data_IF_572018606202
#
_entry.id   IF_572018606202
#
_cell.length_a   1.000
_cell.length_b   1.000
_cell.length_c   1.000
_cell.angle_alpha   90.00
_cell.angle_beta   90.00
_cell.angle_gamma   90.00
#
_symmetry.space_group_name_H-M   'P 1'
#
loop_
_entity.id
_entity.type
_entity.pdbx_description
1 polymer ?
#
# COMPACT_ATOMS: atom_id res chain seq x y z
N UNK A 1 31.59 -0.55 -76.05
CA UNK A 1 32.62 0.04 -76.15
C UNK A 1 33.64 -0.12 -74.82
N UNK A 2 34.96 -1.25 -75.19
CA UNK A 2 35.82 -0.99 -74.54
C UNK A 2 36.25 -1.06 -73.33
N UNK A 3 36.71 -2.12 -72.70
CA UNK A 3 38.30 -2.89 -72.98
C UNK A 3 39.18 -1.88 -71.66
N UNK A 4 39.35 -2.36 -71.02
CA UNK A 4 41.21 -3.03 -70.81
C UNK A 4 41.73 -3.91 -69.78
N UNK A 5 42.31 -5.11 -70.03
CA UNK A 5 42.61 -5.97 -68.95
C UNK A 5 44.32 -5.40 -68.46
N UNK A 6 44.69 -5.94 -67.62
CA UNK A 6 45.97 -5.92 -66.99
C UNK A 6 45.83 -7.13 -66.14
N UNK A 7 46.96 -8.14 -66.69
CA UNK A 7 47.19 -8.99 -66.35
C UNK A 7 48.84 -8.33 -65.47
N UNK A 8 48.30 -9.01 -64.98
CA UNK A 8 49.77 -9.67 -63.86
C UNK A 8 50.21 -11.10 -63.69
N UNK A 9 51.44 -11.08 -63.89
CA UNK A 9 52.77 -12.07 -64.28
C UNK A 9 52.74 -13.07 -63.12
N UNK A 10 52.64 -14.64 -63.09
CA UNK A 10 52.90 -15.34 -62.04
C UNK A 10 54.82 -15.56 -61.59
N UNK A 11 55.26 -14.86 -60.95
CA UNK A 11 56.64 -15.89 -60.25
C UNK A 11 56.79 -16.71 -60.84
N UNK A 12 58.18 -17.36 -60.97
CA UNK A 12 58.51 -18.43 -61.62
C UNK A 12 58.60 -19.46 -59.99
N UNK A 13 58.40 -20.79 -60.14
CA UNK A 13 58.37 -21.76 -59.17
C UNK A 13 60.04 -22.11 -58.52
N UNK A 14 59.31 -22.21 -57.21
CA UNK A 14 60.17 -21.78 -56.00
C UNK A 14 60.30 -23.73 -56.11
N UNK A 15 61.29 -24.63 -56.11
CA UNK A 15 61.45 -25.46 -56.15
C UNK A 15 61.36 -26.02 -54.24
N UNK A 16 60.40 -27.27 -54.28
CA UNK A 16 59.89 -27.50 -52.56
C UNK A 16 61.26 -27.29 -51.84
N UNK A 17 61.83 -26.98 -50.90
CA UNK A 17 62.75 -26.85 -49.49
C UNK A 17 63.09 -28.46 -49.52
N UNK A 18 64.23 -29.17 -49.44
CA UNK A 18 64.45 -30.35 -49.11
C UNK A 18 64.41 -31.07 -47.56
N UNK A 19 64.17 -31.97 -47.78
CA UNK A 19 63.20 -32.78 -46.27
C UNK A 19 64.36 -32.44 -44.78
N UNK A 20 63.85 -31.62 -44.16
CA UNK A 20 64.48 -31.05 -42.59
C UNK A 20 65.48 -32.63 -42.34
N UNK A 21 66.76 -32.47 -42.12
CA UNK A 21 67.47 -33.25 -41.82
C UNK A 21 66.88 -34.10 -40.34
N UNK A 22 67.04 -35.59 -40.19
CA UNK A 22 66.90 -36.63 -39.52
C UNK A 22 66.95 -35.42 -38.30
N UNK A 23 66.41 -35.38 -37.09
CA UNK A 23 66.38 -34.45 -35.55
C UNK A 23 67.74 -35.27 -35.08
N UNK A 24 68.78 -34.39 -34.84
CA UNK A 24 69.94 -34.96 -33.95
C UNK A 24 69.21 -35.98 -33.17
N UNK A 25 70.06 -37.19 -33.02
CA UNK A 25 70.10 -38.49 -31.79
C UNK A 25 69.50 -37.66 -30.55
N UNK A 26 68.37 -37.23 -30.05
CA UNK A 26 68.00 -37.08 -28.64
C UNK A 26 69.34 -37.59 -28.03
N UNK A 27 69.98 -36.41 -26.80
CA UNK A 27 71.08 -36.67 -26.38
C UNK A 27 70.34 -37.27 -24.85
N UNK A 28 71.22 -38.35 -24.34
CA UNK A 28 70.64 -38.92 -23.03
C UNK A 28 70.19 -37.92 -22.13
N UNK A 29 70.34 -36.41 -22.47
CA UNK A 29 70.39 -35.44 -21.29
C UNK A 29 69.04 -34.50 -21.64
N UNK A 30 68.46 -34.78 -23.10
CA UNK A 30 67.20 -34.39 -23.68
C UNK A 30 66.56 -35.15 -23.15
N UNK A 31 66.49 -36.96 -23.47
CA UNK A 31 65.56 -37.37 -22.77
C UNK A 31 65.05 -37.68 -21.03
N UNK A 32 66.25 -37.47 -20.45
CA UNK A 32 66.17 -36.86 -18.98
C UNK A 32 65.13 -35.76 -19.16
N UNK A 33 65.33 -34.82 -19.35
CA UNK A 33 64.72 -33.26 -19.28
C UNK A 33 62.90 -33.59 -19.84
N UNK A 34 62.71 -34.96 -21.00
CA UNK A 34 61.44 -34.76 -21.29
C UNK A 34 60.72 -35.65 -20.27
N UNK A 35 61.38 -37.00 -19.84
CA UNK A 35 61.56 -37.53 -18.80
C UNK A 35 60.78 -36.99 -17.64
N UNK A 36 61.66 -36.20 -17.12
CA UNK A 36 61.37 -34.90 -15.98
C UNK A 36 59.81 -34.30 -16.34
N UNK A 37 59.73 -33.93 -17.52
CA UNK A 37 58.56 -32.91 -17.72
C UNK A 37 57.26 -33.55 -17.74
N UNK A 38 57.55 -35.22 -18.28
CA UNK A 38 56.31 -36.34 -17.87
C UNK A 38 55.40 -36.11 -16.89
N UNK A 39 56.74 -36.58 -15.68
CA UNK A 39 56.70 -36.94 -14.52
C UNK A 39 56.01 -35.66 -14.03
N UNK A 40 56.11 -34.72 -14.33
CA UNK A 40 55.51 -32.85 -13.89
C UNK A 40 54.46 -33.20 -14.61
N UNK A 41 53.92 -33.31 -15.79
CA UNK A 41 52.66 -33.14 -16.37
C UNK A 41 51.50 -34.31 -15.83
N UNK A 42 52.43 -35.52 -15.55
CA UNK A 42 51.03 -36.39 -14.88
C UNK A 42 50.62 -36.36 -13.22
N UNK A 43 51.82 -35.43 -12.79
CA UNK A 43 51.70 -35.23 -11.32
C UNK A 43 50.29 -33.31 -11.29
N UNK A 44 50.53 -33.19 -12.45
CA UNK A 44 49.57 -31.37 -12.38
C UNK A 44 48.65 -32.16 -12.91
N UNK A 45 48.35 -33.23 -13.72
CA UNK A 45 46.58 -33.98 -14.24
C UNK A 45 46.12 -34.48 -13.27
N UNK A 46 47.32 -35.32 -12.24
CA UNK A 46 46.18 -36.01 -11.53
C UNK A 46 45.96 -34.68 -10.18
N UNK A 47 46.54 -34.10 -10.02
CA UNK A 47 45.92 -32.57 -8.96
C UNK A 47 44.79 -31.88 -9.70
N UNK A 48 44.65 -31.71 -11.09
CA UNK A 48 43.53 -31.30 -11.72
C UNK A 48 41.99 -32.01 -11.37
N UNK A 49 42.57 -33.69 -11.87
CA UNK A 49 41.56 -34.67 -10.91
C UNK A 49 40.99 -34.26 -10.01
N UNK A 50 41.86 -34.11 -8.90
CA UNK A 50 41.17 -34.23 -7.58
C UNK A 50 40.43 -33.05 -7.24
N UNK A 51 40.77 -32.09 -8.07
CA UNK A 51 40.24 -30.67 -7.59
C UNK A 51 38.70 -30.56 -8.05
N UNK A 52 38.97 -30.84 -9.86
CA UNK A 52 37.52 -31.43 -10.38
C UNK A 52 36.66 -32.16 -9.54
N UNK A 53 36.81 -33.51 -8.80
CA UNK A 53 35.97 -34.20 -8.48
C UNK A 53 35.88 -33.87 -7.18
N UNK A 54 36.50 -32.45 -6.42
CA UNK A 54 36.03 -32.15 -5.26
C UNK A 54 34.93 -31.06 -5.84
N UNK A 55 34.69 -29.94 -6.67
CA UNK A 55 34.61 -29.40 -7.17
C UNK A 55 32.82 -29.95 -7.92
N UNK A 56 32.71 -31.05 -8.08
CA UNK A 56 31.65 -31.95 -8.46
C UNK A 56 30.70 -32.37 -7.74
N UNK A 57 31.58 -33.09 -6.30
CA UNK A 57 31.26 -33.14 -4.94
C UNK A 57 30.29 -31.67 -4.67
N UNK A 58 30.83 -30.83 -4.29
CA UNK A 58 30.16 -29.24 -3.94
C UNK A 58 29.43 -29.06 -4.72
N UNK A 59 29.54 -28.83 -6.06
CA UNK A 59 28.10 -28.43 -6.99
C UNK A 59 27.11 -29.55 -6.66
N UNK A 60 27.44 -30.76 -6.49
CA UNK A 60 26.27 -31.80 -6.36
C UNK A 60 25.60 -32.09 -4.86
N UNK A 61 26.17 -31.05 -3.71
CA UNK A 61 25.74 -30.59 -2.47
C UNK A 61 25.11 -29.47 -2.50
N UNK A 62 25.55 -29.11 -3.23
CA UNK A 62 24.76 -27.75 -3.48
C UNK A 62 23.60 -27.43 -4.34
N UNK A 63 23.86 -28.22 -5.06
CA UNK A 63 22.49 -28.86 -6.40
C UNK A 63 21.16 -29.70 -5.42
N UNK A 64 21.77 -30.35 -4.54
CA UNK A 64 20.50 -31.16 -3.31
C UNK A 64 19.86 -29.84 -2.79
N UNK A 65 21.28 -29.48 -2.16
CA UNK A 65 20.53 -28.13 -1.04
C UNK A 65 19.52 -27.33 -1.64
N UNK A 66 19.55 -26.86 -2.81
CA UNK A 66 18.92 -25.89 -3.70
C UNK A 66 17.29 -26.44 -4.10
N UNK A 67 17.67 -28.08 -4.25
CA UNK A 67 16.66 -28.36 -4.64
C UNK A 67 15.26 -29.14 -3.40
N UNK A 68 16.09 -29.07 -2.28
CA UNK A 68 15.48 -29.12 -1.60
C UNK A 68 14.29 -27.68 -0.70
N UNK A 69 15.54 -26.62 -0.34
CA UNK A 69 14.88 -25.49 -0.31
C UNK A 69 13.65 -25.13 -1.46
N UNK A 70 13.50 -25.44 -2.80
CA UNK A 70 12.88 -25.35 -3.70
C UNK A 70 11.51 -26.14 -4.05
N UNK A 71 12.06 -27.24 -3.00
CA UNK A 71 10.51 -27.99 -2.86
C UNK A 71 9.85 -27.15 -1.47
N UNK A 72 10.64 -26.74 -0.61
CA UNK A 72 10.00 -26.18 0.74
C UNK A 72 9.70 -25.27 0.79
N UNK A 73 10.05 -24.13 -0.47
CA UNK A 73 9.36 -23.14 -0.85
C UNK A 73 7.72 -23.51 -1.41
N UNK A 74 8.02 -24.54 -2.46
CA UNK A 74 6.15 -25.05 -3.16
C UNK A 74 5.51 -25.28 -2.16
N UNK A 75 5.91 -25.89 -0.88
CA UNK A 75 5.33 -26.23 -0.25
C UNK A 75 4.59 -25.48 0.50
N UNK A 76 5.44 -24.24 0.99
CA UNK A 76 4.64 -23.17 1.44
C UNK A 76 3.78 -22.33 1.13
N UNK A 77 4.05 -21.98 -0.25
CA UNK A 77 3.35 -21.34 -0.98
C UNK A 77 1.92 -22.04 -1.19
N UNK A 78 1.86 -23.49 -1.70
CA UNK A 78 0.89 -24.48 -1.75
C UNK A 78 -0.30 -23.93 -0.34
N UNK A 79 0.64 -23.92 0.68
CA UNK A 79 -0.28 -23.48 2.06
C UNK A 79 -0.93 -22.06 1.97
N UNK A 80 0.10 -21.33 1.56
CA UNK A 80 -0.42 -20.25 1.62
C UNK A 80 -1.43 -19.77 0.59
N UNK A 81 -1.86 -20.04 -0.45
CA UNK A 81 -2.72 -20.12 -1.30
C UNK A 81 -3.69 -20.67 -0.90
N UNK A 82 -3.91 -22.22 0.10
CA UNK A 82 -5.12 -22.93 0.45
C UNK A 82 -5.61 -22.04 1.71
N UNK A 83 -4.65 -21.05 2.70
CA UNK A 83 -4.73 -20.29 3.26
C UNK A 83 -5.75 -18.74 2.61
N UNK A 84 -5.27 -18.45 1.86
CA UNK A 84 -5.80 -17.29 1.44
C UNK A 84 -7.26 -17.58 0.62
N UNK A 85 -7.23 -19.07 -0.34
CA UNK A 85 -8.76 -19.33 -0.46
C UNK A 85 -9.68 -19.52 0.44
N UNK A 86 -9.08 -20.52 2.48
CA UNK A 86 -10.18 -20.15 3.18
C UNK A 86 -10.50 -18.57 3.85
N UNK A 87 -9.37 -18.01 3.74
CA UNK A 87 -9.87 -16.98 4.39
C UNK A 87 -11.11 -16.13 3.45
N UNK A 88 -10.49 -16.41 1.68
CA UNK A 88 -11.52 -15.85 1.29
C UNK A 88 -13.02 -16.04 1.15
N UNK A 89 -13.37 -17.55 1.48
CA UNK A 89 -14.50 -18.38 1.43
C UNK A 89 -15.28 -17.90 2.88
N UNK A 90 -14.37 -17.56 3.41
CA UNK A 90 -15.30 -17.14 4.85
C UNK A 90 -15.48 -15.61 4.87
N UNK A 91 -14.56 -14.89 3.90
CA UNK A 91 -15.19 -13.44 3.90
C UNK A 91 -16.15 -13.52 3.13
N UNK A 92 -16.48 -14.22 1.93
CA UNK A 92 -17.82 -14.56 0.99
C UNK A 92 -18.62 -14.88 2.07
N UNK A 93 -18.94 -15.87 2.74
CA UNK A 93 -19.59 -16.04 3.72
C UNK A 93 -20.05 -15.45 4.00
N UNK A 94 -19.20 -14.51 4.99
CA UNK A 94 -19.35 -12.98 6.30
C UNK A 94 -20.02 -12.24 5.69
N UNK A 95 -20.01 -11.73 4.13
CA UNK A 95 -20.36 -10.98 3.34
C UNK A 95 -22.15 -11.77 2.74
N UNK A 96 -22.04 -12.93 2.53
CA UNK A 96 -23.35 -13.48 1.82
C UNK A 96 -24.57 -13.58 3.49
N UNK A 97 -23.95 -13.90 4.21
CA UNK A 97 -24.78 -13.75 5.99
C UNK A 97 -25.32 -11.98 6.27
N UNK A 98 -24.11 -11.55 6.23
CA UNK A 98 -24.42 -10.24 6.23
C UNK A 98 -25.54 -9.27 5.03
N UNK A 99 -25.31 -9.89 3.97
CA UNK A 99 -26.62 -9.73 2.82
C UNK A 99 -27.87 -10.11 2.90
N UNK A 100 -28.25 -11.18 3.67
CA UNK A 100 -29.36 -11.73 3.85
C UNK A 100 -30.25 -10.58 4.06
N UNK A 101 -31.20 -9.95 3.42
CA UNK A 101 -32.07 -8.51 3.91
C UNK A 101 -32.67 -9.02 4.88
N UNK A 102 -31.99 -8.58 5.97
CA UNK A 102 -32.88 -7.74 7.06
C UNK A 102 -33.25 -6.45 6.43
N UNK A 103 -34.87 -6.23 6.42
CA UNK A 103 -35.67 -5.12 5.63
C UNK A 103 -35.18 -4.09 5.90
N UNK A 104 -33.58 -3.50 6.34
CA UNK A 104 -32.97 -2.49 6.90
C UNK A 104 -32.13 -1.86 6.00
N UNK A 105 -32.17 -1.60 5.20
CA UNK A 105 -31.54 -0.43 4.56
C UNK A 105 -31.67 1.18 4.85
N UNK A 106 -31.33 1.03 6.06
CA UNK A 106 -31.00 2.33 6.55
C UNK A 106 -29.73 2.84 6.55
N UNK A 107 -29.31 3.36 5.98
CA UNK A 107 -28.16 4.74 5.57
C UNK A 107 -27.85 5.81 6.42
N UNK A 108 -28.64 5.88 8.02
CA UNK A 108 -28.03 6.39 8.58
C UNK A 108 -27.62 6.43 9.74
N UNK A 109 -26.85 5.05 10.57
CA UNK A 109 -26.34 4.16 11.71
C UNK A 109 -27.52 4.35 13.02
N UNK A 110 -28.69 4.69 12.18
CA UNK A 110 -29.90 4.51 13.16
C UNK A 110 -30.00 2.77 13.24
N UNK A 111 -29.23 1.96 13.72
CA UNK A 111 -29.80 0.93 13.91
C UNK A 111 -30.62 0.65 15.28
N UNK A 112 -31.98 -0.08 15.30
CA UNK A 112 -32.57 -0.19 16.48
C UNK A 112 -31.78 -1.50 17.58
N UNK A 113 -31.76 -1.28 18.81
CA UNK A 113 -30.89 -1.21 19.60
C UNK A 113 -30.56 -2.66 20.49
N UNK A 114 -30.25 -3.87 19.23
CA UNK A 114 -30.30 -5.35 19.95
C UNK A 114 -28.66 -5.34 20.42
N UNK A 115 -27.77 -4.73 19.76
CA UNK A 115 -26.43 -4.45 20.10
C UNK A 115 -26.06 -2.97 20.83
N UNK A 116 -26.48 -1.84 20.93
CA UNK A 116 -25.83 -0.69 21.31
C UNK A 116 -26.02 0.11 22.82
N UNK A 117 -25.86 -0.54 23.75
CA UNK A 117 -25.53 -0.29 25.26
C UNK A 117 -24.09 -0.20 25.48
N UNK A 118 -23.30 1.04 25.46
CA UNK A 118 -21.90 0.98 25.79
C UNK A 118 -21.35 1.59 25.31
N UNK A 119 -19.69 2.00 25.63
CA UNK A 119 -18.64 2.50 24.94
C UNK A 119 -18.33 2.27 23.60
N UNK A 120 -18.47 2.83 22.36
CA UNK A 120 -17.99 2.53 20.90
C UNK A 120 -16.41 3.34 20.24
N UNK A 121 -15.62 2.66 19.87
CA UNK A 121 -14.82 2.87 19.13
C UNK A 121 -15.05 3.06 17.77
N UNK A 122 -14.67 4.28 16.83
CA UNK A 122 -14.74 4.22 15.37
C UNK A 122 -13.02 5.02 15.04
N UNK A 123 -12.83 4.74 13.86
CA UNK A 123 -11.60 5.10 13.15
C UNK A 123 -11.66 5.32 11.66
N UNK A 124 -11.05 6.38 11.49
CA UNK A 124 -10.58 6.15 9.76
C UNK A 124 -9.18 6.71 9.45
N UNK A 125 -8.60 6.83 8.44
CA UNK A 125 -7.56 7.26 8.51
C UNK A 125 -6.64 6.72 7.18
N UNK A 126 -5.06 7.43 6.55
CA UNK A 126 -4.77 6.93 5.60
C UNK A 126 -3.13 7.53 6.47
N UNK A 127 -2.26 6.56 6.21
CA UNK A 127 -0.85 6.66 5.83
C UNK A 127 0.25 6.59 4.81
N UNK A 128 0.83 7.44 4.73
CA UNK A 128 1.61 7.68 3.18
C UNK A 128 2.92 7.79 3.34
N UNK A 129 3.72 6.71 3.14
CA UNK A 129 5.13 6.67 2.74
C UNK A 129 5.69 6.59 1.24
N UNK A 130 6.81 7.73 1.37
CA UNK A 130 6.99 8.72 0.20
C UNK A 130 8.04 9.05 0.00
N UNK A 131 8.80 8.61 -0.78
CA UNK A 131 9.96 9.65 -1.61
C UNK A 131 10.70 9.96 -2.71
N UNK A 132 11.09 10.93 -2.83
CA UNK A 132 11.67 11.68 -4.33
C UNK A 132 12.68 11.29 -4.82
N UNK A 133 13.36 9.98 -4.08
CA UNK A 133 14.66 9.23 -4.84
C UNK A 133 16.01 10.12 -4.24
N UNK A 134 15.46 11.37 -3.77
CA UNK A 134 17.10 12.49 -3.44
C UNK A 134 16.77 12.93 -2.11
N UNK A 135 16.00 11.62 -1.18
CA UNK A 135 15.81 11.67 0.60
C UNK A 135 15.24 12.94 0.79
N UNK A 136 13.88 13.27 0.00
CA UNK A 136 13.21 14.16 0.14
C UNK A 136 11.51 13.94 0.66
N UNK A 137 10.62 13.79 1.61
CA UNK A 137 9.47 13.57 1.73
C UNK A 137 8.57 13.54 0.03
N UNK A 138 8.21 12.53 -0.43
CA UNK A 138 6.93 12.55 -1.36
C UNK A 138 6.14 13.79 -1.14
N UNK A 139 5.71 14.56 -1.99
CA UNK A 139 4.67 15.21 -2.60
C UNK A 139 3.25 15.04 -2.81
N UNK A 140 2.41 15.74 -2.97
CA UNK A 140 1.05 15.49 -3.83
C UNK A 140 1.05 15.93 -5.06
N UNK A 141 1.37 15.05 -6.09
CA UNK A 141 0.96 14.95 -7.29
C UNK A 141 0.45 16.15 -8.21
N UNK A 142 -0.91 16.40 -7.29
CA UNK A 142 -2.24 17.06 -7.70
C UNK A 142 -2.10 18.20 -8.93
N UNK A 143 -2.45 17.89 -10.15
CA UNK A 143 -2.55 18.53 -11.37
C UNK A 143 -3.68 18.77 -11.69
N UNK A 144 -4.92 18.85 -11.01
CA UNK A 144 -6.54 19.15 -10.92
C UNK A 144 -6.86 19.80 -9.65
N UNK A 145 -7.74 20.41 -9.62
CA UNK A 145 -8.86 21.22 -8.36
C UNK A 145 -8.80 20.09 -7.41
N UNK A 146 -9.21 18.96 -7.70
CA UNK A 146 -9.63 17.82 -7.00
C UNK A 146 -8.74 16.00 -7.20
N UNK A 147 -7.43 16.49 -7.08
CA UNK A 147 -6.75 15.13 -6.49
C UNK A 147 -7.51 13.93 -6.23
N UNK A 148 -6.53 12.34 -6.85
CA UNK A 148 -6.83 11.50 -6.24
C UNK A 148 -6.51 11.38 -4.93
N UNK A 149 -7.53 10.61 -3.80
CA UNK A 149 -7.48 10.17 -2.72
C UNK A 149 -6.08 9.33 -2.33
N UNK A 150 -5.58 8.67 -3.45
CA UNK A 150 -4.14 7.62 -3.12
C UNK A 150 -2.85 8.98 -2.78
N UNK A 151 -3.22 10.16 -3.26
CA UNK A 151 -2.08 11.24 -3.66
C UNK A 151 -1.64 11.84 -1.96
N UNK A 152 -2.98 12.34 -1.35
CA UNK A 152 -3.39 12.93 -0.33
C UNK A 152 -2.21 12.32 0.83
N UNK A 153 -1.80 13.79 2.07
CA UNK A 153 -1.10 13.49 2.47
C UNK A 153 -1.74 12.30 4.25
N UNK A 154 -0.77 11.75 4.86
CA UNK A 154 -1.61 11.04 6.12
C UNK A 154 -2.56 12.08 7.34
N UNK A 155 -3.26 11.11 7.08
CA UNK A 155 -4.93 11.88 8.05
C UNK A 155 -4.90 10.88 8.69
N UNK A 156 -5.88 10.99 9.93
CA UNK A 156 -6.32 9.84 10.64
C UNK A 156 -7.29 10.47 11.53
N UNK A 157 -8.56 9.79 11.43
CA UNK A 157 -9.50 10.48 12.67
C UNK A 157 -10.22 9.40 13.70
N UNK A 158 -9.83 9.54 14.84
CA UNK A 158 -10.33 8.42 16.04
C UNK A 158 -12.00 8.99 16.56
N UNK A 159 -12.93 8.07 16.49
CA UNK A 159 -14.08 8.76 17.35
C UNK A 159 -14.25 8.02 18.53
N UNK A 160 -14.96 8.57 19.47
CA UNK A 160 -15.38 7.96 20.62
C UNK A 160 -16.96 8.20 20.51
N UNK A 161 -17.76 7.25 20.70
CA UNK A 161 -18.92 7.34 21.03
C UNK A 161 -19.56 6.41 22.61
N UNK A 162 -20.68 7.28 23.27
CA UNK A 162 -21.76 6.66 24.30
C UNK A 162 -22.59 6.55 23.97
N UNK A 163 -23.12 5.22 23.70
CA UNK A 163 -24.68 4.65 22.79
C UNK A 163 -25.21 4.34 24.39
N UNK A 164 -26.59 4.63 24.82
CA UNK A 164 -27.05 4.12 26.36
C UNK A 164 -29.00 4.13 25.51
N UNK A 165 -29.39 2.91 25.87
CA UNK A 165 -30.52 2.50 25.56
C UNK A 165 -31.85 2.80 27.17
N UNK A 166 -32.60 3.83 27.58
CA UNK A 166 -33.32 4.26 28.53
C UNK A 166 -34.23 3.38 28.63
N UNK A 167 -34.86 2.22 29.38
CA UNK A 167 -36.22 1.36 29.50
C UNK A 167 -36.88 2.08 29.66
N UNK A 168 -36.85 3.10 30.88
CA UNK A 168 -37.97 3.53 31.08
C UNK A 168 -38.71 4.42 30.66
N UNK A 169 -37.77 5.63 29.55
CA UNK A 169 -38.40 5.85 28.22
C UNK A 169 -38.47 5.27 27.10
N UNK A 170 -38.20 4.13 26.66
CA UNK A 170 -37.59 3.86 25.52
C UNK A 170 -37.11 4.64 24.83
N UNK A 171 -36.17 5.89 25.28
CA UNK A 171 -35.18 6.28 24.53
C UNK A 171 -34.25 6.02 24.48
N UNK A 172 -33.07 6.44 23.29
CA UNK A 172 -31.95 6.30 23.15
C UNK A 172 -30.74 7.07 23.05
N UNK A 173 -30.22 7.30 23.48
CA UNK A 173 -29.14 8.47 23.57
C UNK A 173 -28.14 8.14 23.03
N UNK A 174 -27.09 9.01 22.40
CA UNK A 174 -25.78 8.75 22.10
C UNK A 174 -24.93 10.21 22.10
N UNK A 175 -23.68 10.10 22.59
CA UNK A 175 -22.78 11.33 22.41
C UNK A 175 -21.70 11.00 21.49
N UNK A 176 -20.96 11.57 20.99
CA UNK A 176 -20.09 11.46 19.63
C UNK A 176 -19.26 12.77 19.88
N UNK A 177 -17.80 12.22 19.84
CA UNK A 177 -16.50 12.73 19.34
C UNK A 177 -15.92 12.60 18.96
N UNK A 178 -15.39 13.43 17.66
CA UNK A 178 -14.76 12.51 16.73
C UNK A 178 -12.61 13.81 16.88
N UNK A 179 -11.60 12.72 16.82
CA UNK A 179 -10.80 13.76 16.71
C UNK A 179 -10.11 13.25 15.78
N UNK A 180 -9.26 14.79 15.01
CA UNK A 180 -8.79 14.42 13.81
C UNK A 180 -7.05 14.83 13.86
N UNK A 181 -6.47 14.25 13.05
CA UNK A 181 -5.35 14.52 13.32
C UNK A 181 -4.60 14.06 11.39
N UNK A 182 -4.22 15.86 11.24
CA UNK A 182 -3.77 16.24 10.09
C UNK A 182 -1.82 16.24 9.89
N UNK A 183 -1.84 15.93 9.35
CA UNK A 183 -0.27 16.18 8.58
C UNK A 183 0.83 16.99 8.73
N UNK A 184 1.51 17.31 9.80
CA UNK A 184 2.61 15.92 10.07
C UNK A 184 1.70 15.21 11.37
N UNK A 185 1.79 13.69 11.08
CA UNK A 185 1.57 13.28 12.27
C UNK A 185 2.50 12.24 12.77
N UNK A 186 3.71 12.20 11.98
CA UNK A 186 4.53 11.45 12.56
C UNK A 186 6.40 12.08 12.62
N UNK A 187 6.59 12.63 13.67
CA UNK A 187 7.47 13.14 13.94
C UNK A 187 9.51 12.10 13.11
N UNK A 188 9.99 13.05 12.75
CA UNK A 188 11.00 12.53 12.04
C UNK A 188 12.28 13.97 12.02
N UNK A 189 11.76 14.66 12.40
CA UNK A 189 12.71 15.50 12.38
C UNK A 189 13.25 16.79 13.87
N UNK A 190 12.27 15.72 14.75
CA UNK A 190 12.05 16.68 16.17
C UNK A 190 11.30 17.70 16.44
N UNK A 191 10.54 18.20 15.39
CA UNK A 191 9.35 19.35 15.41
C UNK A 191 8.09 19.18 15.83
N UNK A 192 7.47 19.28 16.49
CA UNK A 192 6.45 19.17 17.69
C UNK A 192 5.14 20.00 16.99
N UNK A 193 4.73 20.05 15.94
CA UNK A 193 4.04 20.51 15.19
C UNK A 193 2.48 19.79 14.67
N UNK A 194 2.52 19.09 15.31
CA UNK A 194 0.80 18.36 14.89
C UNK A 194 -0.35 18.88 14.69
N UNK A 195 -1.08 18.69 13.78
CA UNK A 195 -2.73 19.35 13.48
C UNK A 195 -3.76 18.67 14.09
N UNK A 196 -4.21 19.12 15.29
CA UNK A 196 -5.48 18.19 15.86
C UNK A 196 -7.12 19.11 15.34
N UNK A 197 -7.76 18.49 15.66
CA UNK A 197 -9.54 19.07 15.24
C UNK A 197 -10.17 18.32 16.04
N UNK A 198 -11.31 19.00 16.75
CA UNK A 198 -12.59 18.04 17.19
C UNK A 198 -13.35 18.64 15.80
N UNK A 199 -13.59 17.34 15.73
CA UNK A 199 -14.90 17.32 14.39
C UNK A 199 -15.77 16.88 14.28
N UNK A 200 -16.33 16.12 15.29
CA UNK A 200 -17.05 15.99 15.67
C UNK A 200 -17.74 16.29 17.56
N UNK A 201 -18.91 17.08 18.17
CA UNK A 201 -18.78 17.16 19.40
C UNK A 201 -20.24 17.19 19.50
N UNK A 202 -21.42 15.83 19.59
CA UNK A 202 -22.78 16.17 19.37
C UNK A 202 -23.19 15.23 20.42
N UNK A 203 -24.52 15.46 21.34
CA UNK A 203 -25.53 14.48 21.63
C UNK A 203 -26.55 14.22 20.73
N UNK A 204 -26.95 13.27 20.31
CA UNK A 204 -28.53 13.10 19.40
C UNK A 204 -29.10 11.72 20.58
N UNK A 205 -30.27 11.92 20.49
CA UNK A 205 -31.17 10.87 21.09
C UNK A 205 -32.63 10.77 20.16
N UNK A 206 -33.13 9.60 20.20
CA UNK A 206 -33.74 9.28 19.20
C UNK A 206 -35.09 8.74 20.40
N UNK A 207 -36.16 8.56 20.06
CA UNK A 207 -37.56 8.40 20.32
C UNK A 207 -37.88 8.40 22.30
N UNK A 208 -37.46 10.15 22.06
CA UNK A 208 -37.83 11.04 23.21
C UNK A 208 -39.03 11.37 23.05
N UNK A 209 -40.58 11.34 23.96
CA UNK A 209 -41.83 11.40 23.41
C UNK A 209 -42.96 11.44 22.42
N UNK A 210 -41.82 10.37 21.25
CA UNK A 210 -42.69 10.14 20.49
C UNK A 210 -41.50 8.86 19.33
N UNK A 211 -42.44 7.30 19.19
CA UNK A 211 -41.15 7.03 18.23
C UNK A 211 -40.87 7.11 16.75
N UNK A 212 -39.42 7.08 16.64
CA UNK A 212 -39.11 7.18 15.13
C UNK A 212 -38.83 9.04 15.68
N UNK A 213 -38.64 9.96 16.59
CA UNK A 213 -38.24 11.22 16.20
C UNK A 213 -36.81 11.23 16.86
N UNK A 214 -36.19 12.22 16.21
CA UNK A 214 -34.52 12.20 16.74
C UNK A 214 -34.34 13.49 17.22
N UNK A 215 -33.55 13.93 17.68
CA UNK A 215 -32.95 15.12 17.53
C UNK A 215 -31.42 15.34 18.27
N UNK A 216 -30.54 16.52 17.45
CA UNK A 216 -29.37 16.42 18.03
C UNK A 216 -29.19 17.61 18.21
N UNK A 217 -28.02 17.91 18.79
CA UNK A 217 -27.58 19.36 19.49
C UNK A 217 -26.01 19.19 19.19
N UNK A 218 -24.60 19.72 19.00
CA UNK A 218 -23.86 19.98 19.17
C UNK A 218 -22.97 20.45 17.59
N UNK A 219 -21.75 20.20 17.45
CA UNK A 219 -20.76 20.12 16.79
C UNK A 219 -21.03 18.77 15.52
N UNK A 220 -21.74 19.04 14.17
CA UNK A 220 -21.26 18.00 13.29
C UNK A 220 -21.31 18.32 12.40
N UNK A 221 -20.49 17.14 11.37
CA UNK A 221 -20.48 16.96 10.05
C UNK A 221 -21.62 16.39 9.56
N UNK A 222 -22.30 17.17 8.94
CA UNK A 222 -23.39 16.97 7.86
C UNK A 222 -22.67 16.30 6.83
N UNK A 223 -22.70 15.35 6.31
CA UNK A 223 -22.27 14.75 5.14
C UNK A 223 -23.31 13.51 4.38
N UNK A 224 -23.02 13.78 3.37
CA UNK A 224 -23.92 12.70 2.19
C UNK A 224 -23.21 11.33 1.94
N UNK A 225 -23.41 10.88 0.34
CA UNK A 225 -22.46 9.94 -0.33
C UNK A 225 -21.36 11.03 -0.77
N UNK A 226 -20.15 10.54 -0.82
CA UNK A 226 -19.08 10.43 -1.35
C UNK A 226 -18.65 9.67 -2.31
N UNK A 227 -17.69 10.33 -3.38
CA UNK A 227 -17.14 9.74 -4.53
C UNK A 227 -15.63 9.22 -3.97
N UNK A 228 -15.84 8.08 -3.02
CA UNK A 228 -14.62 7.98 -2.65
C UNK A 228 -12.84 8.74 -2.52
N UNK A 229 -12.80 7.98 -4.26
CA UNK A 229 -11.61 7.62 -4.67
C UNK A 229 -10.76 9.68 -5.04
N UNK A 230 -11.95 10.17 -5.45
CA UNK A 230 -11.62 11.31 -5.69
C UNK A 230 -12.29 12.31 -4.45
N UNK A 231 -12.13 12.15 -2.99
CA UNK A 231 -12.57 12.68 -1.86
C UNK A 231 -13.42 14.10 -1.71
N UNK A 232 -14.44 13.79 -2.59
CA UNK A 232 -15.43 14.76 -3.16
C UNK A 232 -16.86 14.39 -2.63
N UNK A 233 -17.50 15.39 -1.91
CA UNK A 233 -18.99 14.90 -1.82
C UNK A 233 -20.01 16.48 -2.48
N UNK A 234 -20.48 15.64 -3.25
CA UNK A 234 -21.28 16.39 -4.20
C UNK A 234 -22.35 17.50 -3.73
N UNK A 235 -22.98 16.88 -2.45
CA UNK A 235 -24.31 17.46 -2.59
C UNK A 235 -24.80 17.21 -0.84
N UNK A 236 -23.99 17.11 0.32
CA UNK A 236 -23.33 17.56 1.54
C UNK A 236 -22.06 17.75 1.97
N UNK A 237 -21.40 18.70 2.60
CA UNK A 237 -20.38 18.53 3.30
C UNK A 237 -20.41 19.86 4.33
N UNK A 238 -21.03 19.76 4.71
CA UNK A 238 -21.50 20.96 6.08
C UNK A 238 -21.07 20.25 7.24
N UNK A 239 -20.16 21.49 8.02
CA UNK A 239 -19.55 21.58 9.07
C UNK A 239 -20.74 22.25 9.80
N UNK A 240 -21.48 22.08 11.11
CA UNK A 240 -22.10 22.70 11.54
C UNK A 240 -22.20 22.78 12.96
N UNK A 241 -21.97 23.90 14.23
CA UNK A 241 -22.51 23.75 15.04
C UNK A 241 -24.14 24.07 15.50
N UNK A 242 -24.99 23.60 15.76
CA UNK A 242 -26.33 23.77 15.56
C UNK A 242 -27.08 22.75 16.19
N UNK A 243 -28.12 22.21 15.81
CA UNK A 243 -28.67 20.77 16.00
C UNK A 243 -30.10 20.85 14.65
N UNK A 244 -30.43 19.57 14.95
CA UNK A 244 -31.66 19.16 14.08
C UNK A 244 -32.11 18.42 14.74
N UNK A 245 -33.39 17.97 14.16
CA UNK A 245 -34.75 17.40 14.27
C UNK A 245 -34.89 16.22 12.71
N UNK A 246 -34.97 14.68 13.04
CA UNK A 246 -35.89 13.63 12.18
C UNK A 246 -36.79 12.59 12.41
N UNK A 247 -37.65 12.54 11.78
CA UNK A 247 -38.81 11.49 11.62
C UNK A 247 -38.49 10.53 10.70
N UNK A 248 -38.71 9.07 11.35
CA UNK A 248 -38.15 7.90 10.09
C UNK A 248 -39.60 7.65 10.33
N UNK A 249 -40.18 7.51 8.97
CA UNK A 249 -41.75 7.10 8.62
C UNK A 249 -41.28 5.25 8.68
N UNK A 250 -42.56 4.95 8.91
CA UNK A 250 -43.05 3.12 8.85
C UNK A 250 -42.67 2.37 7.35
N UNK A 251 -42.70 3.67 6.32
CA UNK A 251 -42.42 3.40 4.86
C UNK A 251 -40.74 3.33 4.74
N UNK A 252 -40.06 3.16 5.41
CA UNK A 252 -38.87 3.78 5.40
C UNK A 252 -38.00 4.93 4.85
N UNK A 253 -38.83 6.00 5.31
CA UNK A 253 -38.72 7.32 4.40
C UNK A 253 -37.96 8.43 5.27
N UNK A 254 -37.37 8.70 5.30
CA UNK A 254 -36.59 10.09 6.33
C UNK A 254 -37.11 11.28 5.71
N UNK A 255 -37.48 12.38 7.14
CA UNK A 255 -37.10 13.39 6.62
C UNK A 255 -36.57 14.15 7.60
N UNK A 256 -35.08 14.95 7.55
CA UNK A 256 -34.87 15.77 8.41
C UNK A 256 -34.60 16.91 8.01
N UNK A 257 -34.40 17.91 9.04
CA UNK A 257 -34.13 19.13 9.23
C UNK A 257 -32.99 20.07 10.44
N UNK A 258 -32.34 20.67 9.53
CA UNK A 258 -31.18 20.97 10.85
C UNK A 258 -30.82 22.47 10.59
N UNK A 259 -30.33 22.74 11.57
CA UNK A 259 -29.63 24.26 11.52
C UNK A 259 -28.82 24.74 12.29
N UNK A 260 -28.25 25.57 12.49
CA UNK A 260 -26.77 25.99 12.91
C UNK A 260 -25.50 27.09 12.20
N UNK A 261 -24.80 27.42 12.90
CA UNK A 261 -23.57 28.34 12.29
C UNK A 261 -22.37 27.42 11.67
N UNK A 262 -21.76 27.83 10.46
CA UNK A 262 -20.76 27.90 10.23
C UNK A 262 -19.83 28.94 10.20
N UNK A 263 -18.82 28.81 9.89
CA UNK A 263 -17.60 29.79 9.94
C UNK A 263 -16.71 29.50 8.63
N UNK A 264 -17.06 29.39 7.36
CA UNK A 264 -15.98 28.71 6.27
C UNK A 264 -14.76 29.59 6.76
N UNK A 265 -13.39 29.29 7.16
CA UNK A 265 -12.30 30.21 6.87
C UNK A 265 -11.30 29.90 5.10
N UNK A 266 -12.30 30.77 4.64
CA UNK A 266 -12.51 30.77 3.53
C UNK A 266 -12.08 32.35 2.94
N UNK A 267 -11.59 32.94 2.34
CA UNK A 267 -11.21 34.13 1.45
C UNK A 267 -12.84 34.74 0.75
N UNK A 268 -13.66 34.04 0.35
CA UNK A 268 -14.22 34.28 -0.15
C UNK A 268 -15.83 34.26 0.53
N UNK A 269 -15.69 33.87 1.56
CA UNK A 269 -17.28 34.10 2.86
C UNK A 269 -15.95 35.36 3.75
N UNK A 270 -14.84 35.77 3.66
CA UNK A 270 -14.67 36.95 4.49
C UNK A 270 -14.30 37.77 3.97
N UNK A 271 -14.54 39.16 4.58
CA UNK A 271 -14.02 40.28 4.00
C UNK A 271 -13.04 40.81 5.06
N UNK A 272 -11.95 40.72 4.96
CA UNK A 272 -10.76 41.73 5.97
C UNK A 272 -10.71 42.83 5.46
N UNK A 273 -10.22 43.76 6.85
CA UNK A 273 -10.40 44.84 6.75
C UNK A 273 -8.73 45.65 7.22
N UNK A 274 -8.19 45.76 6.76
CA UNK A 274 -6.23 46.08 7.22
C UNK A 274 -7.01 47.53 8.01
N UNK A 275 -6.45 46.91 9.13
CA UNK A 275 -6.72 48.11 11.04
C UNK A 275 -5.42 48.79 11.05
N UNK A 276 -5.19 50.11 10.91
CA UNK A 276 -4.18 50.70 11.60
C UNK A 276 -3.82 49.76 12.93
N UNK A 277 -2.32 49.45 13.64
CA UNK A 277 -2.14 48.76 14.73
C UNK A 277 -2.29 49.80 15.86
N UNK A 278 -3.24 49.67 17.02
CA UNK A 278 -3.66 50.25 18.11
C UNK A 278 -1.88 51.02 18.86
N UNK A 279 -2.06 52.10 18.66
CA UNK A 279 -1.41 53.42 19.34
C UNK A 279 -1.05 52.78 20.88
#
# INVERSE_FOLDING_TARGET
MLASSLAAAAPPGTEPPPPPPPPPGSTEDDLRKLQERLDALESEVEQLREQRDEAREEARTAAEQAASQATEQALAEKDAEEKAKAARKAAEKAIDEGNKPTDQSVVDGQRLPDYADGFHFGSYGRVVAAGDGRGRPGREADIVSWGSRFDEQTYAELELRREDYWKATGAYTRAVATIAFTHPIFHYNGDFNAKLAIRNLYMEETGLGAKNLSFWAGSRMYRGDDIYVLNFWPLDNLNTVGGGMGYQFASGTFLKIHGGVQQPNDPFYRQSVQRPAPL
#
